data_IF_413733242034
#
_entry.id   IF_413733242034
#
_cell.length_a   1.000
_cell.length_b   1.000
_cell.length_c   1.000
_cell.angle_alpha   90.00
_cell.angle_beta   90.00
_cell.angle_gamma   90.00
#
_symmetry.space_group_name_H-M   'P 1'
#
loop_
_entity.id
_entity.type
_entity.pdbx_description
1 polymer ?
#
# COMPACT_ATOMS: atom_id res chain seq x y z
N UNK A 1 61.82 12.27 -52.76
CA UNK A 1 61.76 12.18 -51.63
C UNK A 1 61.17 12.60 -50.28
N UNK A 2 59.50 12.48 -51.10
CA UNK A 2 58.43 12.85 -50.51
C UNK A 2 56.84 11.86 -50.04
N UNK A 3 56.99 10.78 -50.66
CA UNK A 3 56.59 9.91 -50.29
C UNK A 3 56.88 8.64 -49.12
N UNK A 4 57.49 8.74 -48.52
CA UNK A 4 58.01 7.66 -47.50
C UNK A 4 57.65 8.17 -45.99
N UNK A 5 57.94 9.52 -45.89
CA UNK A 5 56.56 10.31 -44.93
C UNK A 5 55.91 10.07 -44.01
N UNK A 6 54.72 9.80 -45.19
CA UNK A 6 53.27 9.59 -44.61
C UNK A 6 52.62 8.28 -44.47
N UNK A 7 53.49 7.66 -45.01
CA UNK A 7 53.09 6.43 -44.39
C UNK A 7 53.51 6.01 -42.70
N UNK A 8 54.85 6.93 -42.51
CA UNK A 8 54.89 6.68 -41.47
C UNK A 8 54.60 7.18 -40.67
N UNK A 9 53.43 8.22 -40.44
CA UNK A 9 52.74 9.01 -40.15
C UNK A 9 51.28 8.15 -39.67
N UNK A 10 50.84 7.59 -40.66
CA UNK A 10 49.67 7.05 -40.73
C UNK A 10 49.27 5.42 -40.14
N UNK A 11 50.62 4.83 -40.25
CA UNK A 11 50.68 3.50 -39.60
C UNK A 11 50.72 4.00 -37.67
N UNK A 12 50.95 5.12 -37.28
CA UNK A 12 51.50 5.45 -36.10
C UNK A 12 50.26 6.11 -35.54
N UNK A 13 49.20 6.56 -36.31
CA UNK A 13 48.03 7.10 -35.63
C UNK A 13 46.93 5.76 -35.68
N UNK A 14 47.41 4.75 -37.04
CA UNK A 14 46.22 3.25 -36.52
C UNK A 14 46.98 2.86 -35.65
N UNK A 15 47.79 2.84 -34.98
CA UNK A 15 48.61 1.98 -33.95
C UNK A 15 48.05 3.42 -32.72
N UNK A 16 47.87 4.39 -32.49
CA UNK A 16 47.15 4.44 -31.50
C UNK A 16 45.82 4.40 -31.38
N UNK A 17 44.82 4.77 -32.46
CA UNK A 17 43.69 3.97 -32.38
C UNK A 17 43.40 2.60 -32.32
N UNK A 18 44.03 1.71 -32.46
CA UNK A 18 44.01 0.30 -31.92
C UNK A 18 44.45 -0.11 -30.51
N UNK A 19 45.34 0.71 -30.61
CA UNK A 19 45.69 0.43 -28.54
C UNK A 19 44.71 1.18 -27.90
N UNK A 20 43.77 2.20 -28.30
CA UNK A 20 43.13 2.68 -27.89
C UNK A 20 41.43 2.18 -27.81
N UNK A 21 41.33 1.16 -29.22
CA UNK A 21 40.27 0.14 -29.13
C UNK A 21 40.68 -1.11 -28.24
N UNK A 22 41.43 -1.20 -28.06
CA UNK A 22 42.16 -2.62 -27.44
C UNK A 22 41.57 -2.30 -25.90
N UNK A 23 41.87 -0.91 -25.41
CA UNK A 23 41.95 -0.56 -23.96
C UNK A 23 40.01 -0.69 -23.35
N UNK A 24 39.68 -0.27 -24.71
CA UNK A 24 38.43 0.04 -24.73
C UNK A 24 37.75 -1.41 -24.41
N UNK A 25 38.08 -2.16 -25.09
CA UNK A 25 37.87 -3.49 -25.15
C UNK A 25 37.90 -4.27 -23.76
N UNK A 26 39.19 -4.24 -23.15
CA UNK A 26 39.51 -4.33 -21.90
C UNK A 26 38.96 -3.89 -20.80
N UNK A 27 38.27 -2.52 -20.74
CA UNK A 27 37.31 -1.92 -20.01
C UNK A 27 36.05 -2.60 -19.87
N UNK A 28 35.63 -2.93 -21.42
CA UNK A 28 34.01 -3.33 -20.97
C UNK A 28 34.15 -4.77 -20.85
N UNK A 29 35.14 -5.18 -20.44
CA UNK A 29 34.99 -7.25 -19.64
C UNK A 29 35.38 -6.86 -18.41
N UNK A 30 35.66 -5.42 -17.61
CA UNK A 30 34.93 -5.51 -16.75
C UNK A 30 34.00 -6.04 -15.67
N UNK A 31 34.16 -7.35 -15.36
CA UNK A 31 33.83 -7.91 -14.40
C UNK A 31 32.02 -7.69 -13.92
N UNK A 32 31.31 -8.22 -14.68
CA UNK A 32 30.08 -8.91 -14.36
C UNK A 32 30.76 -9.65 -13.32
N UNK A 33 30.63 -9.68 -11.62
CA UNK A 33 31.20 -10.29 -10.55
C UNK A 33 29.88 -11.18 -9.97
N UNK A 34 29.45 -12.19 -10.87
CA UNK A 34 28.20 -12.81 -10.20
C UNK A 34 28.19 -13.02 -8.56
N UNK A 35 27.52 -11.71 -7.72
CA UNK A 35 27.58 -11.93 -6.79
C UNK A 35 26.95 -13.05 -6.27
N UNK A 36 27.56 -14.70 -6.20
CA UNK A 36 26.99 -16.09 -5.68
C UNK A 36 26.95 -15.31 -3.99
N UNK A 37 25.10 -15.07 -4.07
CA UNK A 37 24.64 -14.84 -2.95
C UNK A 37 25.12 -16.26 -2.06
N UNK A 38 25.36 -16.63 -0.88
CA UNK A 38 25.74 -17.69 -0.01
C UNK A 38 24.97 -18.15 -0.05
N UNK A 39 24.96 -19.77 -0.16
CA UNK A 39 23.63 -20.47 -0.05
C UNK A 39 23.30 -20.45 1.26
N UNK A 40 22.58 -19.80 1.97
CA UNK A 40 21.95 -19.44 3.40
C UNK A 40 21.13 -20.76 3.21
N UNK A 41 21.20 -21.59 3.71
CA UNK A 41 20.21 -22.67 3.81
C UNK A 41 18.77 -22.71 4.24
N UNK A 42 18.30 -21.85 3.85
CA UNK A 42 17.10 -20.66 4.55
C UNK A 42 15.67 -21.60 4.70
N UNK A 43 16.12 -22.12 5.76
CA UNK A 43 14.83 -22.55 6.29
C UNK A 43 13.24 -21.95 5.82
N UNK A 44 12.22 -22.72 5.50
CA UNK A 44 11.19 -22.45 5.17
C UNK A 44 10.58 -21.90 6.56
N UNK A 45 9.82 -20.66 6.63
CA UNK A 45 9.69 -19.91 7.93
C UNK A 45 7.86 -19.81 7.95
N UNK A 46 6.87 -19.81 8.91
CA UNK A 46 5.90 -18.97 9.03
C UNK A 46 5.61 -17.49 8.52
N UNK A 47 4.87 -17.19 7.30
CA UNK A 47 4.84 -15.29 7.24
C UNK A 47 3.63 -15.52 7.66
N UNK A 48 3.63 -14.45 8.41
CA UNK A 48 1.96 -13.58 8.97
C UNK A 48 2.01 -12.01 8.73
N UNK A 49 0.73 -11.66 7.96
CA UNK A 49 1.04 -10.61 7.16
C UNK A 49 -0.32 -9.91 7.62
N UNK A 50 -0.68 -8.40 7.90
CA UNK A 50 -2.25 -8.06 8.13
C UNK A 50 -2.45 -6.78 8.75
N UNK A 51 -3.44 -6.09 9.27
CA UNK A 51 -3.72 -5.05 10.21
C UNK A 51 -4.44 -5.53 11.16
N UNK A 52 -4.63 -5.32 12.08
CA UNK A 52 -5.52 -5.39 13.22
C UNK A 52 -6.45 -3.87 13.58
N UNK A 53 -7.35 -4.32 13.15
CA UNK A 53 -7.99 -2.27 13.06
C UNK A 53 -9.18 -2.77 14.28
N UNK A 54 -9.38 -1.70 15.44
CA UNK A 54 -9.87 -1.96 16.31
C UNK A 54 -11.18 -1.45 15.69
N UNK A 55 -11.84 -2.20 16.46
CA UNK A 55 -13.40 -1.69 16.27
C UNK A 55 -13.95 -2.79 14.57
N UNK A 56 -13.16 -3.14 14.07
CA UNK A 56 -13.28 -4.55 13.07
C UNK A 56 -12.81 -5.74 13.33
N UNK A 57 -13.51 -6.88 12.75
CA UNK A 57 -12.98 -8.02 12.37
C UNK A 57 -11.80 -9.05 12.42
N UNK A 58 -11.45 -9.60 12.97
CA UNK A 58 -9.69 -10.10 12.57
C UNK A 58 -9.68 -10.33 11.05
N UNK A 59 -8.95 -9.83 10.15
CA UNK A 59 -8.54 -10.44 8.84
C UNK A 59 -6.81 -10.52 8.77
N UNK A 60 -6.41 -11.08 9.47
CA UNK A 60 -4.60 -11.71 8.67
C UNK A 60 -4.40 -12.49 7.43
N UNK A 61 -3.09 -12.16 6.91
CA UNK A 61 -2.69 -13.16 5.74
C UNK A 61 -1.72 -14.32 6.45
N UNK A 62 -1.49 -15.72 6.33
CA UNK A 62 -0.82 -16.44 6.64
C UNK A 62 0.08 -17.10 5.51
N UNK A 63 1.01 -17.20 5.53
CA UNK A 63 1.54 -18.29 4.13
C UNK A 63 3.20 -18.90 4.71
N UNK A 64 4.10 -19.13 3.63
CA UNK A 64 5.61 -19.71 4.12
C UNK A 64 6.50 -18.72 3.19
N UNK A 65 7.84 -18.83 3.71
CA UNK A 65 8.48 -17.83 2.91
C UNK A 65 9.10 -18.91 1.56
N UNK A 66 9.90 -18.20 1.10
CA UNK A 66 10.46 -18.99 -0.31
C UNK A 66 12.11 -18.39 -0.40
N UNK A 67 12.55 -19.45 -0.20
CA UNK A 67 14.56 -19.30 0.09
C UNK A 67 14.68 -19.05 -1.55
N UNK A 68 15.43 -17.79 -1.28
CA UNK A 68 15.94 -17.23 -2.65
C UNK A 68 17.43 -18.22 -3.04
N UNK A 69 17.26 -19.06 -4.11
CA UNK A 69 18.13 -19.86 -4.68
C UNK A 69 18.93 -19.52 -5.86
N UNK A 70 19.81 -19.43 -6.53
CA UNK A 70 20.60 -19.30 -7.49
C UNK A 70 20.01 -20.05 -8.64
N UNK A 71 19.36 -18.76 -9.62
CA UNK A 71 19.07 -19.97 -11.20
C UNK A 71 17.97 -21.15 -10.59
N UNK A 72 17.23 -21.06 -9.59
CA UNK A 72 15.41 -21.73 -9.43
C UNK A 72 14.28 -20.69 -9.67
N UNK A 73 13.38 -21.19 -11.00
CA UNK A 73 12.14 -20.33 -10.76
C UNK A 73 11.41 -20.40 -9.52
N UNK A 74 10.84 -19.00 -8.37
CA UNK A 74 10.39 -19.56 -7.47
C UNK A 74 9.60 -20.27 -7.30
N UNK A 75 9.42 -20.94 -6.66
CA UNK A 75 7.98 -21.82 -6.35
C UNK A 75 6.96 -21.72 -5.26
N UNK A 76 6.46 -21.00 -5.44
CA UNK A 76 5.54 -20.63 -3.75
C UNK A 76 4.86 -21.90 -3.68
N UNK A 77 4.28 -22.06 -2.62
CA UNK A 77 3.55 -22.88 -2.28
C UNK A 77 2.47 -22.81 -1.13
N UNK A 78 1.33 -22.90 -0.87
CA UNK A 78 0.45 -22.93 0.15
C UNK A 78 1.65 -23.59 1.05
N UNK A 79 1.27 -23.33 2.84
CA UNK A 79 1.68 -23.85 3.63
C UNK A 79 0.30 -24.42 3.75
N UNK A 80 0.55 -26.26 3.93
CA UNK A 80 -0.41 -26.56 4.67
C UNK A 80 -0.41 -27.13 5.86
N UNK A 81 -1.66 -27.23 6.48
CA UNK A 81 -1.89 -27.28 8.08
C UNK A 81 -1.22 -26.43 9.14
N UNK A 82 -1.51 -24.82 8.26
CA UNK A 82 -1.02 -23.94 9.11
C UNK A 82 -2.37 -23.78 10.16
N UNK A 83 -2.18 -23.54 11.52
CA UNK A 83 -3.10 -23.29 11.99
C UNK A 83 -3.09 -22.09 12.50
N UNK A 84 -3.65 -20.80 12.98
CA UNK A 84 -3.40 -19.85 13.62
C UNK A 84 -4.72 -19.45 14.54
N UNK A 85 -3.98 -19.25 15.85
CA UNK A 85 -4.87 -19.02 16.96
C UNK A 85 -4.48 -17.19 17.41
N UNK A 86 -5.50 -16.65 17.79
CA UNK A 86 -5.23 -15.64 18.53
C UNK A 86 -6.13 -15.45 19.49
N UNK A 87 -5.45 -14.43 20.77
CA UNK A 87 -6.04 -14.37 22.10
C UNK A 87 -5.37 -12.94 22.68
N UNK A 88 -6.23 -12.21 23.46
CA UNK A 88 -6.42 -11.25 24.42
C UNK A 88 -5.60 -11.43 25.67
N UNK A 89 -4.58 -10.75 25.79
CA UNK A 89 -3.59 -11.31 26.78
C UNK A 89 -4.12 -11.90 27.78
N UNK A 90 -5.29 -11.38 28.57
CA UNK A 90 -5.69 -12.13 29.54
C UNK A 90 -6.96 -12.84 29.26
N UNK A 91 -7.38 -12.78 28.08
CA UNK A 91 -8.59 -14.08 27.60
C UNK A 91 -8.14 -15.51 26.90
N UNK A 92 -8.85 -16.04 26.97
CA UNK A 92 -8.60 -17.83 26.45
C UNK A 92 -8.42 -17.47 24.53
N UNK A 93 -7.65 -18.17 24.19
CA UNK A 93 -7.69 -18.49 23.07
C UNK A 93 -9.06 -18.34 21.96
N UNK A 94 -8.80 -18.15 20.86
CA UNK A 94 -9.87 -18.23 19.80
C UNK A 94 -8.85 -18.80 18.50
N UNK A 95 -9.55 -20.11 17.74
CA UNK A 95 -9.15 -19.89 16.49
C UNK A 95 -9.38 -19.69 15.56
N UNK A 96 -8.78 -19.25 14.50
CA UNK A 96 -9.14 -18.38 13.74
C UNK A 96 -9.29 -18.84 12.03
N UNK A 97 -10.74 -19.02 11.47
CA UNK A 97 -10.68 -19.97 10.47
C UNK A 97 -10.15 -19.68 9.49
N UNK A 98 -9.19 -20.39 8.34
CA UNK A 98 -8.49 -20.40 7.52
C UNK A 98 -9.66 -20.26 5.79
N UNK A 99 -9.60 -19.25 5.49
CA UNK A 99 -10.41 -19.14 3.91
C UNK A 99 -9.79 -19.24 2.63
N UNK A 100 -9.77 -20.18 2.04
CA UNK A 100 -8.90 -19.91 0.63
C UNK A 100 -9.43 -19.12 -0.44
N UNK A 101 -9.07 -17.79 -0.49
CA UNK A 101 -9.48 -17.02 -0.96
C UNK A 101 -9.57 -17.13 -2.40
N UNK A 102 -10.06 -17.59 -3.62
CA UNK A 102 -9.51 -17.57 -5.04
C UNK A 102 -8.84 -16.06 -5.56
N UNK A 103 -9.43 -14.95 -5.24
CA UNK A 103 -8.91 -13.74 -5.47
C UNK A 103 -7.59 -13.71 -4.92
N UNK A 104 -7.00 -14.42 -4.03
CA UNK A 104 -5.79 -14.10 -3.43
C UNK A 104 -4.83 -14.89 -4.11
N UNK A 105 -5.16 -15.78 -4.88
CA UNK A 105 -4.25 -17.05 -5.74
C UNK A 105 -2.82 -16.18 -5.99
N UNK A 106 -2.34 -15.04 -6.49
CA UNK A 106 -1.34 -14.64 -7.05
C UNK A 106 -0.11 -14.13 -5.65
N UNK A 107 -0.48 -15.07 -4.74
CA UNK A 107 0.14 -14.77 -3.49
C UNK A 107 0.36 -15.67 -2.41
N UNK A 108 0.17 -16.74 -2.56
CA UNK A 108 -0.05 -17.87 -2.14
C UNK A 108 0.20 -17.98 -0.93
N UNK A 109 -0.79 -17.20 -0.53
CA UNK A 109 -1.16 -16.92 1.13
C UNK A 109 -2.79 -17.55 1.20
N UNK A 110 -2.96 -17.76 2.38
CA UNK A 110 -4.53 -17.70 3.01
C UNK A 110 -4.68 -16.68 4.03
N UNK A 111 -5.88 -16.27 3.62
CA UNK A 111 -6.34 -15.74 4.73
C UNK A 111 -6.73 -16.48 5.84
N UNK A 112 -7.02 -15.84 6.65
CA UNK A 112 -7.60 -16.40 8.31
C UNK A 112 -8.48 -15.08 8.88
N UNK A 113 -9.64 -15.88 9.55
CA UNK A 113 -10.48 -14.48 9.92
C UNK A 113 -11.17 -15.24 10.79
N UNK A 114 -11.92 -14.21 11.99
CA UNK A 114 -12.78 -14.41 13.14
C UNK A 114 -13.76 -13.04 13.06
N UNK A 115 -14.71 -13.81 13.69
CA UNK A 115 -16.01 -12.74 13.61
C UNK A 115 -16.05 -12.01 14.72
N UNK A 116 -14.30 -12.03 15.93
CA UNK A 116 -14.25 -11.54 17.02
C UNK A 116 -13.85 -10.39 17.05
N UNK A 117 -14.59 -9.33 17.59
CA UNK A 117 -14.20 -7.62 17.45
C UNK A 117 -13.01 -7.17 18.21
N UNK A 118 -11.87 -6.83 17.51
CA UNK A 118 -10.88 -6.13 17.73
C UNK A 118 -11.29 -4.78 18.34
N UNK A 119 -10.63 -4.84 20.13
CA UNK A 119 -10.79 -3.74 21.03
C UNK A 119 -9.71 -2.81 21.32
N UNK A 120 -9.68 -1.45 20.52
CA UNK A 120 -9.14 -0.56 21.17
C UNK A 120 -8.57 -0.83 22.57
N UNK A 121 -6.94 -0.29 22.60
CA UNK A 121 -6.82 -0.07 24.06
C UNK A 121 -5.81 -1.86 24.25
N UNK A 122 -6.48 -2.91 23.74
CA UNK A 122 -5.73 -3.87 23.98
C UNK A 122 -4.37 -4.88 23.29
N UNK A 123 -3.75 -5.49 24.11
CA UNK A 123 -2.97 -6.28 23.76
C UNK A 123 -3.14 -7.11 22.61
N UNK A 124 -2.86 -7.91 21.94
CA UNK A 124 -3.20 -9.37 21.54
C UNK A 124 -1.74 -10.17 20.98
N UNK A 125 -2.22 -11.57 20.89
CA UNK A 125 -1.53 -12.70 21.19
C UNK A 125 -1.81 -13.73 19.95
N UNK A 126 -0.70 -13.41 18.79
CA UNK A 126 -1.14 -14.39 17.73
C UNK A 126 -0.34 -15.83 17.75
N UNK A 127 -0.62 -17.04 17.74
CA UNK A 127 0.52 -17.99 17.69
C UNK A 127 -0.12 -19.12 16.52
N UNK A 128 0.66 -19.20 15.27
CA UNK A 128 0.51 -19.91 14.34
C UNK A 128 1.78 -21.26 14.31
N UNK A 129 0.95 -22.28 13.59
CA UNK A 129 1.67 -23.16 14.00
C UNK A 129 1.71 -24.40 12.74
N UNK A 130 2.62 -24.96 11.88
CA UNK A 130 2.67 -26.19 11.53
C UNK A 130 3.05 -27.01 11.48
N UNK A 131 3.03 -28.73 11.00
CA UNK A 131 3.98 -29.42 11.35
C UNK A 131 5.26 -29.20 10.51
N UNK A 132 5.09 -28.73 9.41
CA UNK A 132 6.70 -28.26 8.63
C UNK A 132 7.28 -27.14 8.86
N UNK A 133 6.60 -26.02 9.39
CA UNK A 133 7.41 -25.34 9.37
C UNK A 133 7.82 -24.68 11.15
N UNK A 134 6.97 -25.26 12.24
CA UNK A 134 7.26 -24.92 13.43
C UNK A 134 5.95 -23.96 13.83
N UNK A 135 6.17 -23.23 14.62
CA UNK A 135 5.74 -21.94 14.87
C UNK A 135 6.07 -20.75 15.44
N UNK A 136 5.24 -19.60 15.00
CA UNK A 136 5.86 -18.51 15.14
C UNK A 136 4.79 -17.31 15.96
N UNK A 137 5.03 -16.63 17.09
CA UNK A 137 4.08 -15.94 17.16
C UNK A 137 4.43 -13.95 17.41
N UNK A 138 3.40 -13.34 17.75
CA UNK A 138 3.47 -11.84 18.05
C UNK A 138 2.53 -11.57 18.46
N UNK A 139 2.84 -10.26 19.41
CA UNK A 139 1.61 -9.49 20.31
C UNK A 139 1.56 -8.18 19.44
N UNK A 140 0.50 -7.62 19.31
CA UNK A 140 0.25 -6.72 18.86
C UNK A 140 -0.73 -5.94 19.96
N UNK A 141 -0.64 -4.32 19.85
CA UNK A 141 -1.24 -3.80 20.83
C UNK A 141 -1.73 -2.76 19.81
N UNK A 142 -3.31 -2.61 20.16
CA UNK A 142 -4.58 -1.92 18.86
C UNK A 142 -4.46 -0.85 19.56
N UNK A 143 -4.02 0.42 19.12
CA UNK A 143 -3.76 2.26 19.40
C UNK A 143 -5.36 2.58 20.21
N UNK A 144 -5.16 3.52 20.69
CA UNK A 144 -6.52 4.04 21.62
C UNK A 144 -7.72 4.64 20.41
N UNK A 145 -8.62 4.98 19.99
CA UNK A 145 -8.86 6.33 19.64
C UNK A 145 -9.20 7.79 19.40
N UNK A 146 -8.73 8.17 18.13
CA UNK A 146 -8.74 9.75 18.58
C UNK A 146 -9.23 9.98 19.45
N UNK A 147 -8.86 11.18 20.57
CA UNK A 147 -9.65 12.50 21.17
C UNK A 147 -10.83 13.28 20.14
N UNK A 148 -10.11 13.57 18.85
CA UNK A 148 -10.91 14.42 17.98
C UNK A 148 -10.43 14.45 17.04
N UNK A 149 -10.96 14.03 15.85
CA UNK A 149 -10.37 13.98 14.52
C UNK A 149 -11.86 15.16 13.47
N UNK A 150 -10.89 15.86 12.97
CA UNK A 150 -11.91 16.49 11.71
C UNK A 150 -10.77 16.04 10.26
N UNK A 151 -12.02 16.08 9.19
CA UNK A 151 -11.42 15.84 8.17
C UNK A 151 -12.04 16.72 7.06
N UNK A 152 -11.49 17.31 6.62
CA UNK A 152 -11.97 18.37 5.31
C UNK A 152 -11.14 18.21 3.83
N UNK A 153 -11.88 18.59 2.64
CA UNK A 153 -11.77 18.94 1.48
C UNK A 153 -11.57 20.12 1.02
N UNK A 154 -10.30 20.69 0.06
CA UNK A 154 -10.50 21.42 -0.79
C UNK A 154 -9.91 21.72 -1.91
N UNK A 155 -10.54 22.12 -3.17
CA UNK A 155 -9.54 22.34 -4.46
C UNK A 155 -8.87 23.41 -4.58
N UNK A 156 -7.30 23.33 -4.18
CA UNK A 156 -6.56 24.31 -4.41
C UNK A 156 -5.70 24.55 -5.54
N UNK A 157 -5.14 25.91 -6.61
CA UNK A 157 -4.29 25.91 -7.03
C UNK A 157 -2.68 26.03 -6.57
N UNK A 158 -2.43 25.04 -7.32
CA UNK A 158 -0.65 25.04 -6.42
C UNK A 158 0.16 25.04 -7.90
N UNK A 159 1.15 25.40 -8.20
CA UNK A 159 1.96 25.72 -8.96
C UNK A 159 1.41 25.64 -10.88
N UNK A 160 0.25 25.88 -10.69
CA UNK A 160 -0.56 25.97 -11.74
C UNK A 160 -1.32 24.68 -12.14
N UNK A 161 -1.27 23.71 -10.85
CA UNK A 161 -2.10 22.58 -11.28
C UNK A 161 -2.91 22.61 -9.77
N UNK A 162 -4.35 22.03 -10.16
CA UNK A 162 -5.26 21.57 -9.70
C UNK A 162 -5.34 20.50 -8.60
N UNK A 163 -5.38 21.00 -7.66
CA UNK A 163 -4.79 19.46 -6.39
C UNK A 163 -6.10 19.60 -5.30
N UNK A 164 -6.70 18.85 -4.98
CA UNK A 164 -7.23 18.69 -3.95
C UNK A 164 -6.94 18.50 -2.44
N UNK A 165 -7.04 19.62 -1.99
CA UNK A 165 -6.33 19.48 -0.24
C UNK A 165 -6.88 18.72 0.62
N UNK A 166 -6.63 17.74 1.05
CA UNK A 166 -6.90 17.28 2.74
C UNK A 166 -6.35 18.10 3.64
N UNK A 167 -7.09 18.43 4.41
CA UNK A 167 -7.07 18.80 6.13
C UNK A 167 -6.90 18.06 7.00
N UNK A 168 -6.35 17.67 7.51
CA UNK A 168 -6.46 16.54 9.02
C UNK A 168 -6.30 17.24 10.09
N UNK A 169 -6.91 17.64 10.91
CA UNK A 169 -7.01 18.15 12.24
C UNK A 169 -6.92 16.87 13.27
N UNK A 170 -6.11 16.68 13.92
CA UNK A 170 -6.35 15.49 15.30
C UNK A 170 -5.85 16.36 16.56
N UNK A 171 -6.52 15.97 17.40
CA UNK A 171 -6.13 16.03 18.76
C UNK A 171 -5.30 14.57 19.19
N UNK A 172 -4.33 14.85 19.59
CA UNK A 172 -3.34 13.68 20.53
C UNK A 172 -3.51 13.36 21.71
N UNK A 173 -3.68 12.25 22.03
CA UNK A 173 -3.26 11.73 23.50
C UNK A 173 -2.07 11.80 24.28
N UNK A 174 -1.52 12.85 25.07
CA UNK A 174 -0.63 13.29 25.57
C UNK A 174 0.17 12.09 26.75
N UNK A 175 -0.75 11.06 26.94
CA UNK A 175 -0.48 9.79 28.03
C UNK A 175 0.83 9.13 27.06
N UNK A 176 0.67 9.13 26.10
CA UNK A 176 2.17 7.95 25.61
C UNK A 176 2.56 8.58 24.12
N UNK A 177 3.52 8.46 23.97
CA UNK A 177 4.01 8.52 22.59
C UNK A 177 3.35 7.89 21.36
N UNK A 178 2.45 8.87 20.16
CA UNK A 178 1.86 8.21 19.38
C UNK A 178 2.54 8.08 18.32
N UNK A 179 1.76 7.49 17.31
CA UNK A 179 2.39 7.34 15.54
C UNK A 179 1.14 7.59 15.11
N UNK A 180 1.21 7.95 13.79
CA UNK A 180 -0.43 8.29 13.31
C UNK A 180 0.25 7.97 11.06
N UNK A 181 -0.68 7.66 10.84
CA UNK A 181 -0.23 7.41 9.08
C UNK A 181 -1.41 7.76 8.40
N UNK A 182 -1.73 8.69 7.45
CA UNK A 182 -2.38 8.85 6.62
C UNK A 182 -2.48 8.33 5.20
N UNK A 183 -3.32 7.74 4.52
CA UNK A 183 -3.33 7.21 3.09
C UNK A 183 -4.35 7.99 2.67
N UNK A 184 -4.28 7.71 1.36
CA UNK A 184 -5.10 7.79 0.01
C UNK A 184 -5.93 6.50 -0.93
N UNK A 185 -6.70 6.12 -0.52
CA UNK A 185 -7.51 4.80 -1.43
C UNK A 185 -8.45 5.05 -2.41
N UNK A 186 -8.53 4.84 -3.62
CA UNK A 186 -9.33 4.71 -4.56
C UNK A 186 -10.57 3.86 -4.90
N UNK A 187 -11.66 4.05 -5.04
CA UNK A 187 -12.07 2.93 -5.38
C UNK A 187 -12.89 3.45 -6.71
N UNK A 188 -13.09 2.73 -7.88
CA UNK A 188 -14.43 3.09 -8.75
C UNK A 188 -15.51 2.07 -8.53
N UNK A 189 -16.51 2.85 -8.75
CA UNK A 189 -18.11 2.60 -8.62
C UNK A 189 -19.05 2.85 -9.84
N UNK A 190 -19.55 1.96 -10.38
CA UNK A 190 -20.66 1.48 -11.04
C UNK A 190 -22.35 1.74 -9.95
N UNK A 191 -22.58 3.05 -10.84
CA UNK A 191 -23.94 2.96 -9.97
C UNK A 191 -24.94 3.08 -10.92
N UNK A 192 -25.80 2.42 -10.96
CA UNK A 192 -26.96 1.97 -11.70
C UNK A 192 -28.58 2.35 -11.46
N UNK A 193 -29.42 2.61 -11.87
CA UNK A 193 -30.87 2.60 -11.00
C UNK A 193 -31.71 1.26 -12.04
N UNK A 194 -32.61 1.38 -11.38
CA UNK A 194 -33.85 0.49 -11.78
C UNK A 194 -35.00 0.79 -11.87
N UNK A 195 -35.98 0.95 -12.79
CA UNK A 195 -37.64 1.46 -12.33
C UNK A 195 -38.46 0.23 -13.09
N UNK A 196 -39.42 0.02 -12.77
CA UNK A 196 -40.32 -0.20 -13.73
C UNK A 196 -41.50 0.89 -13.90
N UNK A 197 -41.61 0.55 -15.65
CA UNK A 197 -42.72 1.64 -16.00
C UNK A 197 -43.46 0.77 -16.80
N UNK A 198 -44.77 0.65 -17.17
CA UNK A 198 -45.91 -0.08 -17.96
C UNK A 198 -45.52 -1.22 -17.65
N UNK A 199 -45.24 -1.84 -16.29
CA UNK A 199 -44.93 -3.22 -15.85
C UNK A 199 -43.79 -3.92 -16.87
N UNK A 200 -42.95 -3.04 -17.35
CA UNK A 200 -41.46 -3.44 -17.89
C UNK A 200 -40.56 -3.49 -16.68
N UNK A 201 -39.17 -4.16 -16.76
CA UNK A 201 -38.11 -3.22 -16.07
C UNK A 201 -37.17 -2.85 -17.12
N UNK A 202 -36.55 -1.77 -16.48
CA UNK A 202 -35.83 -0.87 -17.22
C UNK A 202 -34.52 -0.25 -16.34
N UNK A 203 -33.53 -0.59 -17.08
CA UNK A 203 -31.98 0.05 -16.36
C UNK A 203 -32.05 1.36 -16.94
N UNK A 204 -31.42 2.36 -15.71
CA UNK A 204 -31.09 4.25 -15.81
C UNK A 204 -29.91 3.87 -17.47
N UNK A 205 -29.23 3.05 -17.24
CA UNK A 205 -28.07 2.84 -18.00
C UNK A 205 -28.14 2.44 -19.38
N UNK A 206 -28.95 1.64 -19.97
CA UNK A 206 -29.73 0.94 -20.99
C UNK A 206 -30.99 1.77 -21.86
N UNK A 207 -31.52 2.64 -20.51
CA UNK A 207 -32.80 2.93 -21.44
C UNK A 207 -32.96 4.54 -20.82
N UNK A 208 -31.67 5.14 -21.00
CA UNK A 208 -31.66 6.83 -20.75
C UNK A 208 -32.04 7.76 -21.06
N UNK A 209 -33.26 7.51 -22.05
CA UNK A 209 -33.79 8.34 -22.99
C UNK A 209 -35.34 8.63 -21.99
N UNK A 210 -35.42 6.88 -21.79
CA UNK A 210 -36.65 6.86 -21.23
C UNK A 210 -36.96 7.37 -20.17
N UNK A 211 -35.69 7.33 -19.10
CA UNK A 211 -36.05 7.62 -18.02
C UNK A 211 -35.57 9.48 -17.69
N UNK A 212 -35.08 10.16 -18.49
CA UNK A 212 -34.72 11.48 -18.92
C UNK A 212 -35.95 12.29 -19.22
N UNK A 213 -36.72 11.30 -19.94
CA UNK A 213 -38.58 12.01 -20.60
C UNK A 213 -39.11 11.70 -19.10
N UNK A 214 -39.22 10.47 -18.26
CA UNK A 214 -39.76 10.55 -17.63
C UNK A 214 -39.51 11.15 -16.25
N UNK A 215 -38.21 11.39 -15.87
CA UNK A 215 -38.27 12.42 -14.86
C UNK A 215 -38.62 14.33 -15.52
N UNK A 216 -38.12 14.05 -16.63
CA UNK A 216 -38.72 15.91 -17.27
C UNK A 216 -40.14 16.07 -17.22
N UNK A 217 -41.33 15.04 -17.50
CA UNK A 217 -42.03 15.00 -17.11
C UNK A 217 -42.87 14.64 -16.15
N UNK A 218 -42.29 14.39 -14.68
CA UNK A 218 -42.27 14.40 -13.38
C UNK A 218 -43.41 13.07 -13.25
N UNK A 219 -43.36 12.20 -14.12
CA UNK A 219 -44.31 10.83 -14.24
C UNK A 219 -42.79 9.71 -13.94
N UNK A 220 -41.86 9.85 -13.29
CA UNK A 220 -40.66 8.63 -13.55
C UNK A 220 -41.35 7.69 -11.66
N UNK A 221 -41.35 6.74 -12.25
CA UNK A 221 -41.74 5.84 -10.80
C UNK A 221 -40.28 5.80 -9.85
N UNK A 222 -40.75 5.33 -8.82
CA UNK A 222 -39.64 4.84 -7.84
C UNK A 222 -38.34 4.59 -8.31
N UNK A 223 -36.92 4.67 -8.33
CA UNK A 223 -35.84 4.70 -8.78
C UNK A 223 -34.73 3.90 -7.78
N UNK A 224 -34.90 2.50 -7.54
CA UNK A 224 -33.93 1.58 -7.13
C UNK A 224 -32.38 1.71 -7.55
N UNK A 225 -31.56 2.35 -6.98
CA UNK A 225 -30.32 2.60 -7.19
C UNK A 225 -29.16 1.51 -6.50
N UNK A 226 -28.72 0.65 -7.56
CA UNK A 226 -27.98 0.12 -6.89
C UNK A 226 -26.06 0.49 -7.45
N UNK A 227 -25.58 0.24 -6.06
CA UNK A 227 -23.94 0.19 -6.46
C UNK A 227 -23.24 -0.61 -6.45
N UNK A 228 -22.52 -1.38 -7.72
CA UNK A 228 -21.59 -2.30 -7.65
C UNK A 228 -20.12 -1.50 -7.96
N UNK A 229 -18.78 -1.90 -6.62
CA UNK A 229 -17.56 -1.27 -6.79
C UNK A 229 -17.05 -2.45 -7.72
N UNK A 230 -16.22 -1.91 -8.64
CA UNK A 230 -15.11 -2.09 -9.87
C UNK A 230 -14.04 -2.29 -9.50
N UNK A 231 -13.35 -3.41 -9.62
CA UNK A 231 -11.53 -3.52 -9.36
C UNK A 231 -11.79 -3.45 -7.88
N UNK A 232 -10.46 -4.11 -7.66
CA UNK A 232 -10.12 -3.68 -5.98
C UNK A 232 -9.20 -1.76 -5.86
N UNK A 233 -9.79 -1.61 -4.58
CA UNK A 233 -8.99 -0.68 -4.05
C UNK A 233 -7.85 -0.36 -4.39
N UNK A 234 -7.16 0.87 -4.84
CA UNK A 234 -6.12 1.15 -5.19
C UNK A 234 -5.22 2.35 -4.32
N UNK A 235 -4.43 2.48 -3.94
CA UNK A 235 -3.67 3.57 -2.66
C UNK A 235 -2.91 4.35 -4.02
N UNK A 236 -3.07 5.68 -3.57
CA UNK A 236 -2.90 6.50 -4.55
C UNK A 236 -1.98 7.38 -3.86
N UNK A 237 -0.68 8.19 -4.88
CA UNK A 237 0.22 9.21 -4.33
C UNK A 237 -0.19 10.16 -4.10
N UNK A 238 0.29 10.82 -2.22
CA UNK A 238 -0.12 11.74 -1.78
C UNK A 238 1.01 12.96 -1.58
N UNK A 239 1.15 14.17 -1.42
CA UNK A 239 2.44 14.71 -1.34
C UNK A 239 2.16 15.33 0.50
N UNK A 240 2.88 15.70 0.70
CA UNK A 240 2.75 16.66 2.07
C UNK A 240 3.82 18.04 2.33
N UNK A 241 3.73 19.28 2.50
CA UNK A 241 4.60 20.14 2.66
C UNK A 241 4.70 20.33 4.46
N UNK A 242 4.14 19.50 5.26
CA UNK A 242 4.32 19.58 6.58
C UNK A 242 5.71 18.52 7.01
N UNK A 243 6.52 19.60 7.92
CA UNK A 243 7.93 19.21 8.09
C UNK A 243 7.92 17.81 9.51
N UNK A 244 6.66 18.60 9.96
CA UNK A 244 6.70 17.08 11.01
C UNK A 244 6.54 15.69 11.00
N UNK A 245 6.70 15.27 9.23
CA UNK A 245 6.34 13.57 8.46
C UNK A 245 7.63 13.40 8.38
N UNK A 246 7.98 12.41 9.19
CA UNK A 246 9.04 10.93 9.04
C UNK A 246 9.47 10.67 7.57
N UNK A 247 8.45 11.18 6.54
CA UNK A 247 8.88 10.50 5.60
C UNK A 247 9.91 11.01 4.80
N UNK A 248 10.66 10.73 3.98
CA UNK A 248 12.13 11.02 3.15
C UNK A 248 12.05 11.94 2.45
N UNK A 249 11.84 13.08 2.74
CA UNK A 249 11.99 14.13 1.60
C UNK A 249 13.38 14.25 0.87
N UNK A 250 13.25 13.61 -0.30
CA UNK A 250 14.06 14.18 -2.03
C UNK A 250 13.87 15.44 -2.04
N UNK A 251 14.22 16.31 -1.93
CA UNK A 251 14.91 18.03 -2.25
C UNK A 251 13.95 18.04 -3.02
N UNK A 252 13.08 19.13 -2.47
CA UNK A 252 12.27 20.44 -3.09
C UNK A 252 11.55 19.91 -4.56
N UNK A 253 11.65 19.02 -4.39
CA UNK A 253 10.20 18.20 -4.80
C UNK A 253 8.83 17.37 -3.96
N UNK A 254 8.10 17.86 -4.63
CA UNK A 254 6.84 17.11 -4.07
C UNK A 254 6.89 15.49 -3.75
N UNK A 255 7.53 14.82 -2.77
CA UNK A 255 7.46 13.76 -2.54
C UNK A 255 6.52 13.17 -3.09
N UNK A 256 6.47 11.79 -3.69
CA UNK A 256 5.26 10.99 -4.00
C UNK A 256 5.57 9.67 -2.99
N UNK A 257 5.07 9.97 -2.01
CA UNK A 257 4.59 9.00 -0.80
C UNK A 257 2.88 8.28 -0.93
N UNK A 258 3.09 7.35 -0.80
CA UNK A 258 1.84 6.86 -0.35
C UNK A 258 1.31 6.71 0.75
N UNK A 259 2.20 6.92 1.74
CA UNK A 259 1.58 7.16 3.12
C UNK A 259 2.45 8.44 3.40
N UNK A 260 1.43 9.20 4.53
CA UNK A 260 1.91 9.71 5.12
C UNK A 260 2.33 9.69 6.67
N UNK A 261 3.25 9.96 7.05
CA UNK A 261 4.19 9.66 8.14
C UNK A 261 4.14 10.27 9.79
N UNK A 262 4.09 10.51 10.52
CA UNK A 262 3.78 11.31 11.53
C UNK A 262 3.86 10.83 12.86
N UNK A 263 4.58 11.48 13.86
CA UNK A 263 5.15 11.09 15.40
C UNK A 263 4.35 12.32 16.29
N UNK A 264 4.03 12.14 17.62
CA UNK A 264 3.64 13.34 17.88
C UNK A 264 4.54 14.03 18.94
N UNK A 265 5.99 13.80 18.51
CA UNK A 265 6.92 14.32 19.19
C UNK A 265 7.07 15.94 19.21
N UNK A 266 6.56 16.26 18.42
CA UNK A 266 6.04 17.96 18.01
C UNK A 266 5.14 18.79 18.19
N UNK A 267 3.85 17.75 18.42
CA UNK A 267 2.43 18.56 19.40
C UNK A 267 2.06 16.98 20.19
N UNK A 268 2.51 16.62 20.86
CA UNK A 268 1.94 15.79 22.10
C UNK A 268 1.18 16.72 23.19
N UNK A 269 -0.13 15.62 23.54
CA UNK A 269 -1.11 16.20 24.06
C UNK A 269 -1.85 17.00 23.27
N UNK A 270 -1.17 17.98 22.34
CA UNK A 270 -2.12 18.63 21.40
C UNK A 270 -3.14 18.61 20.27
N UNK A 271 -3.71 19.56 19.62
CA UNK A 271 -4.21 20.25 18.82
C UNK A 271 -3.41 19.97 17.88
N UNK A 272 -3.56 19.18 16.71
CA UNK A 272 -2.40 19.53 15.20
C UNK A 272 -3.48 19.56 14.19
N UNK A 273 -2.61 20.15 13.12
CA UNK A 273 -3.12 19.95 11.56
C UNK A 273 -1.98 20.10 10.53
N UNK A 274 -2.52 19.18 9.66
CA UNK A 274 -1.68 18.08 8.68
C UNK A 274 -2.64 18.58 7.44
N UNK A 275 -1.79 18.85 6.06
CA UNK A 275 -2.65 19.01 4.88
C UNK A 275 -1.48 18.01 3.78
N UNK A 276 -2.43 17.10 3.26
CA UNK A 276 -2.50 16.19 2.29
C UNK A 276 -3.29 16.72 0.89
N UNK A 277 -1.75 16.76 0.19
CA UNK A 277 -2.15 16.99 -1.28
C UNK A 277 -2.12 15.80 -2.17
N UNK A 278 -3.54 15.79 -3.18
CA UNK A 278 -3.60 14.88 -4.27
C UNK A 278 -3.30 15.50 -5.92
N UNK A 279 -2.84 14.83 -6.46
CA UNK A 279 -3.65 15.39 -7.98
C UNK A 279 -5.14 15.29 -8.26
N UNK A 280 -5.89 16.05 -8.67
CA UNK A 280 -7.24 15.62 -8.84
C UNK A 280 -7.54 15.01 -10.36
N UNK A 281 -6.64 15.20 -11.22
CA UNK A 281 -6.20 13.73 -12.45
C UNK A 281 -6.51 12.95 -12.24
N UNK A 282 -6.09 12.43 -10.69
CA UNK A 282 -6.18 11.16 -9.96
C UNK A 282 -7.89 10.25 -9.75
N UNK A 283 -8.38 10.89 -10.10
CA UNK A 283 -9.58 11.32 -9.63
C UNK A 283 -10.75 10.92 -10.75
N UNK A 284 -10.20 10.63 -11.57
CA UNK A 284 -10.77 10.34 -13.13
C UNK A 284 -11.52 8.98 -12.84
N UNK A 285 -12.72 8.86 -13.56
CA UNK A 285 -13.51 7.79 -13.72
C UNK A 285 -12.75 7.07 -14.59
N UNK A 286 -12.92 5.54 -14.44
CA UNK A 286 -12.25 4.60 -15.54
C UNK A 286 -13.64 4.83 -16.54
N UNK A 287 -13.55 4.31 -17.66
CA UNK A 287 -14.29 3.99 -18.78
C UNK A 287 -15.49 2.96 -18.60
N UNK A 288 -15.13 2.42 -17.19
CA UNK A 288 -16.50 1.20 -16.94
C UNK A 288 -16.64 1.74 -15.79
N UNK A 289 -16.65 2.90 -15.68
CA UNK A 289 -17.43 3.26 -13.90
C UNK A 289 -17.77 4.97 -14.02
N UNK A 290 -19.20 4.80 -13.73
CA UNK A 290 -19.64 6.43 -13.62
C UNK A 290 -19.29 7.28 -12.09
N UNK A 291 -18.88 6.99 -10.69
CA UNK A 291 -18.42 7.23 -9.74
C UNK A 291 -17.10 6.65 -9.66
N UNK A 292 -16.51 7.38 -8.45
CA UNK A 292 -15.27 7.17 -7.70
C UNK A 292 -15.33 8.00 -6.43
N UNK A 293 -15.19 6.79 -5.59
CA UNK A 293 -14.40 7.11 -4.43
C UNK A 293 -13.58 7.12 -3.86
N UNK A 294 -13.26 8.26 -2.93
CA UNK A 294 -11.67 8.52 -2.50
C UNK A 294 -11.82 8.01 -1.04
N UNK A 295 -11.61 7.41 -0.10
CA UNK A 295 -10.99 7.58 1.52
C UNK A 295 -9.76 7.97 1.63
N UNK A 296 -9.53 9.00 2.36
CA UNK A 296 -8.93 9.22 3.46
C UNK A 296 -8.71 8.07 4.42
N UNK A 297 -7.65 7.45 4.90
CA UNK A 297 -7.78 6.98 5.97
C UNK A 297 -6.64 7.32 7.13
N UNK A 298 -7.08 7.78 8.37
CA UNK A 298 -6.37 8.27 9.09
C UNK A 298 -6.42 7.38 10.07
N UNK A 299 -4.74 6.85 10.24
CA UNK A 299 -4.75 5.78 11.14
C UNK A 299 -3.87 6.16 12.59
N UNK A 300 -4.16 5.86 13.85
CA UNK A 300 -2.87 5.85 15.06
C UNK A 300 -2.91 4.23 14.94
N UNK A 301 -1.37 4.23 14.88
CA UNK A 301 -0.59 2.49 14.78
C UNK A 301 0.32 2.03 15.71
N UNK A 302 0.51 1.19 16.20
CA UNK A 302 1.27 0.57 16.49
C UNK A 302 2.74 1.02 16.35
N UNK A 303 3.82 0.94 17.61
CA UNK A 303 5.02 1.57 17.20
C UNK A 303 5.94 0.48 16.00
N UNK A 304 5.71 -0.60 16.20
CA UNK A 304 6.26 -1.71 15.14
C UNK A 304 5.73 -1.49 14.20
N UNK A 305 4.54 -1.24 13.65
CA UNK A 305 4.10 -1.37 12.28
C UNK A 305 3.80 0.07 11.89
N UNK A 306 4.46 1.49 12.75
CA UNK A 306 5.02 2.68 11.91
C UNK A 306 6.48 2.70 11.75
N UNK A 307 7.66 1.89 12.30
CA UNK A 307 8.78 1.48 11.97
C UNK A 307 8.97 0.66 10.82
N UNK A 308 7.97 -0.85 10.55
CA UNK A 308 7.66 -1.24 8.94
C UNK A 308 7.07 -0.50 8.42
N UNK A 309 6.34 0.69 8.70
CA UNK A 309 5.78 1.02 7.25
C UNK A 309 6.58 2.38 6.98
N UNK A 310 7.56 3.20 7.71
CA UNK A 310 8.67 3.48 7.67
C UNK A 310 9.77 3.54 6.85
N UNK A 311 10.04 2.00 7.07
CA UNK A 311 11.16 1.09 6.03
C UNK A 311 10.66 0.63 4.67
N UNK A 312 9.32 -0.10 4.61
CA UNK A 312 8.71 -0.04 3.51
C UNK A 312 7.91 1.04 2.48
N UNK A 313 8.15 2.67 2.90
CA UNK A 313 8.58 3.47 2.11
C UNK A 313 9.30 3.42 1.08
N UNK A 314 10.53 3.00 1.87
CA UNK A 314 11.48 3.60 1.70
C UNK A 314 11.75 2.65 0.44
N UNK A 315 11.46 1.53 0.49
CA UNK A 315 11.88 0.64 -0.61
C UNK A 315 10.64 0.53 -1.35
N UNK A 316 9.46 1.21 -1.70
CA UNK A 316 8.50 0.39 -2.68
C UNK A 316 9.15 1.75 -3.81
N UNK A 317 9.15 0.72 -4.85
CA UNK A 317 9.32 1.09 -6.31
C UNK A 317 9.10 2.43 -6.77
N UNK A 318 8.20 2.93 -5.89
CA UNK A 318 7.35 4.23 -6.73
C UNK A 318 8.58 5.12 -6.80
N UNK A 319 9.68 5.38 -5.59
CA UNK A 319 10.44 5.76 -5.21
C UNK A 319 11.37 6.52 -6.20
N UNK A 320 11.82 5.29 -7.24
CA UNK A 320 12.69 5.52 -8.89
C UNK A 320 14.22 5.10 -7.92
N UNK A 321 14.32 4.62 -6.88
CA UNK A 321 15.48 4.93 -6.34
C UNK A 321 15.90 2.91 -6.14
N UNK A 322 15.38 2.21 -6.40
CA UNK A 322 15.63 0.71 -6.65
C UNK A 322 16.59 0.42 -7.27
N UNK A 323 17.47 0.83 -7.98
CA UNK A 323 18.72 0.26 -8.30
C UNK A 323 20.08 0.35 -7.65
N UNK A 324 19.83 1.44 -6.95
CA UNK A 324 21.24 2.35 -6.00
C UNK A 324 21.22 2.00 -4.62
N UNK A 325 19.62 1.99 -3.99
CA UNK A 325 20.21 1.58 -2.34
C UNK A 325 20.52 -0.06 -1.96
N UNK A 326 21.27 0.47 -1.27
CA UNK A 326 21.90 -1.20 -0.39
C UNK A 326 20.69 -1.54 -0.09
N UNK A 327 19.99 -3.04 -0.10
CA UNK A 327 18.88 -3.52 1.01
C UNK A 327 18.72 -3.23 2.25
N UNK A 328 18.04 -2.81 2.62
CA UNK A 328 17.62 -2.20 4.11
C UNK A 328 16.93 -3.66 4.51
N UNK A 329 17.11 -4.17 5.87
CA UNK A 329 16.47 -5.29 6.20
C UNK A 329 15.21 -4.73 6.71
N UNK A 330 14.10 -4.81 6.59
CA UNK A 330 12.77 -4.44 6.96
C UNK A 330 12.42 -5.69 7.92
N UNK A 331 12.67 -5.31 9.50
CA UNK A 331 12.19 -5.83 10.91
C UNK A 331 10.30 -6.01 10.60
N UNK A 332 10.17 -7.69 10.60
CA UNK A 332 8.90 -7.38 11.40
C UNK A 332 8.93 -7.65 12.61
N UNK A 333 7.30 -8.49 13.23
CA UNK A 333 7.14 -8.18 14.86
C UNK A 333 6.86 -10.09 15.06
N UNK A 334 7.14 -10.75 13.93
CA UNK A 334 6.99 -12.26 14.21
C UNK A 334 8.05 -13.42 15.00
N UNK A 335 8.09 -13.35 16.06
CA UNK A 335 8.97 -14.20 16.41
C UNK A 335 8.99 -15.78 16.12
N UNK A 336 10.09 -16.30 15.46
CA UNK A 336 9.93 -18.04 14.57
C UNK A 336 9.57 -17.89 13.72
N UNK A 337 9.27 -16.70 13.27
CA UNK A 337 8.45 -16.51 11.11
C UNK A 337 9.01 -15.12 10.92
N UNK A 338 8.10 -14.57 9.88
CA UNK A 338 8.57 -13.16 9.07
C UNK A 338 7.27 -12.61 9.14
N UNK A 339 7.27 -11.32 8.63
CA UNK A 339 6.16 -10.71 8.50
C UNK A 339 5.88 -9.25 9.20
N UNK A 340 4.62 -8.81 9.38
CA UNK A 340 4.56 -7.82 10.53
C UNK A 340 2.76 -8.21 10.58
N UNK A 341 2.49 -7.99 11.41
CA UNK A 341 0.70 -7.83 12.06
C UNK A 341 0.90 -6.53 12.86
N UNK A 342 0.10 -5.58 12.11
CA UNK A 342 0.16 -4.14 12.87
C UNK A 342 -1.17 -4.41 13.15
N UNK A 343 -0.97 -3.50 14.71
CA UNK A 343 -2.32 -2.52 15.31
C UNK A 343 -2.59 -1.36 14.91
N UNK A 344 -4.07 -1.34 14.91
CA UNK A 344 -3.95 -0.40 13.71
C UNK A 344 -5.50 0.22 14.40
N UNK A 345 -5.87 1.72 14.82
CA UNK A 345 -7.17 2.41 14.91
C UNK A 345 -7.55 3.06 14.04
N UNK A 346 -8.43 3.25 12.92
CA UNK A 346 -9.05 3.99 11.83
C UNK A 346 -9.76 4.57 11.77
N UNK A 347 -9.73 5.60 11.35
CA UNK A 347 -10.93 6.43 10.39
C UNK A 347 -10.56 6.58 9.06
N UNK A 348 -11.99 7.04 9.09
CA UNK A 348 -12.11 6.87 7.41
C UNK A 348 -12.82 7.58 6.67
N UNK A 349 -12.87 8.76 5.98
CA UNK A 349 -13.58 9.71 5.45
C UNK A 349 -13.52 9.38 3.93
N UNK A 350 -14.60 9.37 3.58
CA UNK A 350 -14.98 9.34 1.95
C UNK A 350 -15.59 10.68 1.70
N UNK A 351 -15.00 10.95 0.55
CA UNK A 351 -15.08 11.97 -0.61
C UNK A 351 -15.77 10.99 -1.66
N UNK A 352 -16.89 11.43 -2.49
CA UNK A 352 -17.28 10.93 -3.88
C UNK A 352 -17.02 12.08 -5.00
N UNK A 353 -16.75 11.04 -5.71
CA UNK A 353 -16.51 12.18 -7.20
C UNK A 353 -17.29 11.72 -8.34
N UNK A 354 -17.95 12.68 -8.70
CA UNK A 354 -18.85 11.83 -10.27
C UNK A 354 -18.28 12.07 -11.39
N UNK A 355 -18.13 11.43 -12.43
CA UNK A 355 -18.20 12.13 -13.79
C UNK A 355 -19.35 11.88 -14.60
N UNK A 356 -20.15 12.86 -14.50
CA UNK A 356 -20.57 12.78 -16.19
C UNK A 356 -20.43 13.60 -16.68
N UNK A 357 -20.62 12.55 -18.11
CA UNK A 357 -20.30 13.27 -19.46
C UNK A 357 -21.48 13.82 -20.08
#
# INVERSE_FOLDING_TARGET
MQRAGISAALKKQYGRYLAGLLLMAVLLNACTKELKLPDIGAKKQIVLLGELIGGDTVHIRGGQSVPLSNGSTLTFETPSGLGIEMREMSGAPWTLTGITDQWTRSLYTLSFSSPHTVVPGYNYQFSASSASLGKATCNVYIPLPFPSLVVDTQTVLYSGSHLLRVRVQLTDDGNAKNYYVIEAVKKYMSVDGSFIYNNHFYRVSGDRQLYDSLKNAGTLPSVNWDTTFRGDAARINIYTDDDATENIKLSNALSLNRRILLTDETFQGQAYTTRVYLDKTLLQASADSNKGQLAILVKSVSADYFNYLKYYEMYEPSTGFTSLSQPVKIDGNIEGGLGMVGGVYQHQYCYLFDHWY
#
